data_IF_521743840454
#
_entry.id   IF_521743840454
#
_cell.length_a   1.000
_cell.length_b   1.000
_cell.length_c   1.000
_cell.angle_alpha   90.00
_cell.angle_beta   90.00
_cell.angle_gamma   90.00
#
_symmetry.space_group_name_H-M   'P 1'
#
loop_
_entity.id
_entity.type
_entity.pdbx_description
1 polymer ?
#
# COMPACT_ATOMS: atom_id res chain seq x y z
N UNK A 1 3.93 8.38 -19.33
CA UNK A 1 2.93 9.96 -18.05
C UNK A 1 3.66 10.18 -17.35
N UNK A 2 3.64 11.51 -17.27
CA UNK A 2 4.01 12.67 -16.17
C UNK A 2 3.92 12.62 -14.94
N UNK A 3 4.04 12.64 -13.80
CA UNK A 3 3.98 13.13 -12.80
C UNK A 3 2.41 13.52 -12.37
N UNK A 4 2.44 15.10 -12.94
CA UNK A 4 1.06 15.59 -12.80
C UNK A 4 0.11 14.84 -13.19
N UNK A 5 0.00 14.57 -14.03
CA UNK A 5 -1.03 13.22 -15.11
C UNK A 5 -1.41 12.52 -14.03
N UNK A 6 -0.52 11.72 -13.63
CA UNK A 6 -1.18 11.25 -12.21
C UNK A 6 -1.43 11.09 -11.10
N UNK A 7 -1.15 12.53 -10.75
CA UNK A 7 -1.69 13.37 -9.84
C UNK A 7 -3.49 13.47 -9.93
N UNK A 8 -3.74 13.98 -11.11
CA UNK A 8 -4.98 14.61 -11.37
C UNK A 8 -5.64 12.95 -11.34
N UNK A 9 -5.17 11.80 -12.07
CA UNK A 9 -5.96 10.76 -12.02
C UNK A 9 -6.31 10.04 -10.57
N UNK A 10 -5.27 10.54 -9.46
CA UNK A 10 -5.43 9.73 -8.71
C UNK A 10 -6.81 11.13 -7.31
N UNK A 11 -6.20 12.30 -7.71
CA UNK A 11 -7.16 12.92 -7.14
C UNK A 11 -8.81 12.86 -7.60
N UNK A 12 -8.98 12.29 -8.79
CA UNK A 12 -10.37 12.21 -9.46
C UNK A 12 -11.08 10.75 -8.80
N UNK A 13 -9.87 10.04 -8.36
CA UNK A 13 -10.39 8.76 -7.55
C UNK A 13 -10.60 8.60 -6.27
N UNK A 14 -9.62 10.02 -5.51
CA UNK A 14 -10.06 9.86 -3.95
C UNK A 14 -10.98 10.51 -3.43
N UNK A 15 -11.34 10.77 -2.23
CA UNK A 15 -12.60 11.35 -1.87
C UNK A 15 -12.16 12.91 -2.02
N UNK A 16 -13.02 13.86 -2.20
CA UNK A 16 -12.86 15.31 -2.19
C UNK A 16 -11.93 15.92 -1.23
N UNK A 17 -12.43 15.70 -0.16
CA UNK A 17 -12.00 16.05 1.70
C UNK A 17 -10.25 15.52 1.68
N UNK A 18 -10.24 14.35 1.21
CA UNK A 18 -8.81 13.74 1.54
C UNK A 18 -7.82 13.54 0.38
N UNK A 19 -8.51 14.06 -0.75
CA UNK A 19 -7.63 13.87 -1.65
C UNK A 19 -6.27 14.27 -1.56
N UNK A 20 -6.23 15.92 -1.82
CA UNK A 20 -4.83 16.55 -2.01
C UNK A 20 -3.55 16.19 -0.78
N UNK A 21 -4.14 15.51 0.21
CA UNK A 21 -2.89 15.22 1.07
C UNK A 21 -2.41 13.28 0.77
N UNK A 22 -3.05 12.87 0.24
CA UNK A 22 -3.24 11.36 -0.05
C UNK A 22 -2.96 11.46 -1.44
N UNK A 23 -2.74 11.69 -2.74
CA UNK A 23 -2.41 12.33 -3.63
C UNK A 23 -1.20 12.13 -3.84
N UNK A 24 -0.46 13.00 -3.10
CA UNK A 24 1.51 12.99 -3.89
C UNK A 24 1.34 11.73 -3.02
N UNK A 25 1.07 10.88 -1.86
CA UNK A 25 1.84 9.79 -1.47
C UNK A 25 1.85 8.74 -2.27
N UNK A 26 0.02 8.56 -2.64
CA UNK A 26 -0.16 7.15 -3.31
C UNK A 26 0.68 7.56 -5.08
N UNK A 27 0.77 8.77 -5.44
CA UNK A 27 1.67 8.78 -7.01
C UNK A 27 2.86 8.44 -6.57
N UNK A 28 3.58 8.84 -5.21
CA UNK A 28 5.13 8.69 -5.37
C UNK A 28 5.29 7.41 -4.31
N UNK A 29 4.43 6.53 -4.30
CA UNK A 29 4.29 5.24 -3.93
C UNK A 29 4.53 4.22 -4.84
N UNK A 30 3.56 4.86 -6.09
CA UNK A 30 3.83 3.72 -7.21
C UNK A 30 4.68 4.12 -8.06
N UNK A 31 5.58 5.51 -8.20
CA UNK A 31 6.30 5.95 -8.39
C UNK A 31 8.09 5.13 -8.16
N UNK A 32 8.30 4.96 -6.95
CA UNK A 32 9.13 4.30 -6.68
C UNK A 32 8.97 2.77 -6.63
N UNK A 33 8.12 1.74 -6.70
CA UNK A 33 7.77 0.66 -7.24
C UNK A 33 8.24 0.68 -8.78
N UNK A 34 7.58 1.55 -9.26
CA UNK A 34 7.61 1.33 -11.16
C UNK A 34 9.24 0.74 -11.32
N UNK A 35 9.50 -0.48 -11.64
CA UNK A 35 10.27 -1.07 -12.49
C UNK A 35 10.56 -0.33 -14.69
N UNK A 36 11.52 -0.13 -14.81
CA UNK A 36 11.50 -0.52 -15.91
C UNK A 36 10.58 -1.58 -16.72
N UNK A 37 9.84 -1.86 -17.46
CA UNK A 37 9.81 -3.39 -18.08
C UNK A 37 9.56 -4.59 -17.12
N UNK A 38 8.44 -3.89 -16.25
CA UNK A 38 8.20 -4.90 -15.02
C UNK A 38 6.70 -4.58 -15.13
N UNK A 39 5.45 -5.06 -14.79
CA UNK A 39 4.24 -4.86 -14.54
C UNK A 39 4.06 -4.55 -13.26
N UNK A 40 3.54 -3.29 -12.99
CA UNK A 40 3.46 -2.60 -11.26
C UNK A 40 2.41 -3.69 -10.70
N UNK A 41 3.04 -4.40 -9.72
CA UNK A 41 2.53 -5.09 -8.71
C UNK A 41 2.58 -4.41 -7.29
N UNK A 42 1.16 -4.04 -7.19
CA UNK A 42 0.52 -3.42 -6.14
C UNK A 42 1.04 -3.90 -4.67
N UNK A 43 1.09 -5.33 -4.58
CA UNK A 43 1.46 -6.05 -3.45
C UNK A 43 2.60 -5.31 -2.66
N UNK A 44 3.65 -4.47 -3.74
CA UNK A 44 4.52 -3.96 -2.84
C UNK A 44 4.45 -2.46 -1.75
N UNK A 45 3.29 -2.00 -2.23
CA UNK A 45 2.36 -1.41 -1.30
C UNK A 45 2.14 -1.91 -0.04
N UNK A 46 2.42 -1.63 0.84
CA UNK A 46 1.69 -1.85 2.08
C UNK A 46 1.01 -0.64 2.88
N UNK A 47 -0.10 -1.46 3.48
CA UNK A 47 -1.22 0.30 3.50
C UNK A 47 -1.04 0.16 5.44
N UNK A 48 0.01 1.26 6.29
CA UNK A 48 -0.54 0.41 7.76
C UNK A 48 -1.53 1.55 8.13
N UNK A 49 -2.27 0.89 9.37
CA UNK A 49 -3.43 2.01 10.29
C UNK A 49 -2.78 2.21 11.26
N UNK A 50 -2.92 3.51 11.65
CA UNK A 50 -2.74 4.16 12.94
C UNK A 50 -3.58 4.76 13.61
N UNK A 51 -4.06 4.40 15.04
CA UNK A 51 -4.78 5.47 15.83
C UNK A 51 -4.42 6.43 15.86
N UNK A 52 -4.77 7.69 15.59
CA UNK A 52 -4.16 8.96 15.88
C UNK A 52 -5.89 10.23 15.96
N UNK A 53 -5.19 10.44 16.55
CA UNK A 53 -6.48 12.11 16.70
C UNK A 53 -6.91 12.38 15.19
N UNK A 54 -5.64 12.83 14.44
CA UNK A 54 -5.68 13.57 13.16
C UNK A 54 -5.86 12.42 12.18
N UNK A 55 -6.85 13.00 10.87
CA UNK A 55 -6.52 11.80 9.21
C UNK A 55 -6.03 12.56 8.34
N UNK A 56 -5.37 13.81 8.42
CA UNK A 56 -4.64 14.33 7.62
C UNK A 56 -3.32 13.85 7.96
N UNK A 57 -2.70 13.21 8.95
CA UNK A 57 -1.35 13.22 9.06
C UNK A 57 -0.63 11.53 8.63
N UNK A 58 -1.50 11.31 7.18
CA UNK A 58 -0.71 10.03 6.44
C UNK A 58 0.54 10.29 5.80
N UNK A 59 1.54 9.45 5.62
CA UNK A 59 2.99 9.39 5.45
C UNK A 59 3.46 8.28 4.76
N UNK A 60 4.40 8.38 3.89
CA UNK A 60 4.73 7.98 2.72
C UNK A 60 5.89 7.23 3.68
N UNK A 61 6.12 5.96 3.70
CA UNK A 61 7.59 5.77 4.10
C UNK A 61 8.62 4.99 2.93
N UNK A 62 9.61 5.30 2.77
CA UNK A 62 10.11 4.65 1.77
C UNK A 62 10.73 3.18 2.29
N UNK A 63 10.00 2.23 2.61
CA UNK A 63 10.26 1.44 3.50
C UNK A 63 9.40 0.14 3.90
N UNK A 64 9.99 -0.59 4.68
CA UNK A 64 8.82 -1.32 5.28
C UNK A 64 8.90 -1.37 6.80
N UNK A 65 7.77 -0.99 7.10
CA UNK A 65 7.41 -0.51 8.32
C UNK A 65 6.76 -1.96 9.37
N UNK A 66 7.65 -2.47 10.39
CA UNK A 66 7.22 -3.68 11.21
C UNK A 66 6.57 -2.99 13.10
N UNK A 67 5.86 -3.75 13.46
CA UNK A 67 5.47 -3.26 14.58
C UNK A 67 6.15 -2.89 15.87
N UNK A 68 7.06 -2.87 16.15
CA UNK A 68 8.40 -3.44 17.31
C UNK A 68 9.40 -2.83 16.35
N UNK A 69 10.74 -2.34 17.17
CA UNK A 69 11.99 -2.47 17.33
C UNK A 69 12.77 -1.16 17.71
N UNK A 70 14.00 -1.36 17.55
CA UNK A 70 15.27 -0.23 17.81
C UNK A 70 15.98 0.28 16.61
N UNK A 71 16.72 1.19 16.86
CA UNK A 71 17.40 2.04 15.74
C UNK A 71 18.46 1.25 15.65
N UNK A 72 18.83 0.97 14.30
CA UNK A 72 20.30 0.49 14.03
C UNK A 72 20.65 0.58 12.61
N UNK A 73 21.57 1.22 12.50
CA UNK A 73 22.39 1.31 11.32
C UNK A 73 23.22 0.91 10.49
N UNK A 74 22.90 0.46 9.34
CA UNK A 74 23.38 -0.96 8.55
C UNK A 74 23.78 -2.37 9.10
N UNK A 75 22.60 -2.56 8.86
CA UNK A 75 22.20 -3.73 9.67
C UNK A 75 21.96 -4.66 8.64
N UNK A 76 22.49 -5.99 9.01
CA UNK A 76 22.36 -7.01 8.71
C UNK A 76 20.99 -8.40 9.75
N UNK A 77 19.98 -8.61 8.32
CA UNK A 77 18.34 -9.11 8.90
C UNK A 77 18.38 -10.59 8.84
N UNK A 78 18.60 -11.24 9.68
CA UNK A 78 18.10 -12.91 9.80
C UNK A 78 16.89 -12.94 10.01
N UNK A 79 16.46 -13.62 9.06
CA UNK A 79 14.89 -14.11 8.65
C UNK A 79 14.55 -15.58 9.53
N UNK A 80 13.57 -15.61 10.31
CA UNK A 80 13.19 -17.12 10.66
C UNK A 80 12.07 -17.46 11.11
N UNK A 81 11.89 -18.52 10.71
CA UNK A 81 10.30 -19.36 11.03
C UNK A 81 10.46 -20.18 12.26
N UNK A 82 11.48 -20.25 12.82
CA UNK A 82 11.98 -21.07 14.48
C UNK A 82 10.99 -20.76 15.56
N UNK A 83 10.59 -21.80 16.25
CA UNK A 83 9.84 -21.59 17.79
C UNK A 83 11.75 -20.87 18.49
N UNK A 84 11.16 -19.72 19.18
CA UNK A 84 12.58 -19.56 20.42
C UNK A 84 11.64 -19.20 21.39
N UNK A 85 10.49 -19.67 21.38
CA UNK A 85 9.82 -19.71 22.64
C UNK A 85 9.41 -21.30 23.15
N UNK A 86 9.26 -21.17 24.38
CA UNK A 86 9.14 -22.58 25.56
C UNK A 86 8.09 -22.88 25.18
N UNK A 87 7.35 -23.77 24.31
CA UNK A 87 6.31 -23.95 24.46
C UNK A 87 5.56 -24.55 25.86
N UNK A 88 4.97 -24.11 26.41
CA UNK A 88 4.48 -24.44 27.94
C UNK A 88 3.30 -25.72 27.54
N UNK A 89 3.51 -26.71 27.80
CA UNK A 89 2.71 -28.03 27.63
C UNK A 89 1.48 -27.97 28.95
N UNK A 90 0.71 -28.22 28.97
CA UNK A 90 -0.83 -28.09 29.37
C UNK A 90 -0.57 -29.51 30.50
N UNK A 91 0.24 -30.71 30.19
CA UNK A 91 0.44 -31.74 31.21
C UNK A 91 1.33 -31.64 31.97
N UNK A 92 0.30 -31.59 33.39
CA UNK A 92 1.16 -31.87 34.66
C UNK A 92 2.86 -32.70 35.38
N UNK A 93 3.07 -33.86 34.47
CA UNK A 93 3.84 -35.27 35.37
C UNK A 93 4.66 -35.27 35.05
N UNK A 94 5.47 -34.46 33.76
CA UNK A 94 7.08 -34.67 33.63
C UNK A 94 8.04 -33.47 33.00
N UNK A 95 7.31 -32.20 33.75
CA UNK A 95 7.18 -31.30 33.85
C UNK A 95 9.32 -30.90 33.62
N UNK A 96 9.51 -30.99 35.07
CA UNK A 96 10.57 -30.33 35.67
C UNK A 96 11.69 -30.76 34.53
N UNK A 97 12.21 -32.48 34.00
CA UNK A 97 13.20 -32.98 33.39
C UNK A 97 13.22 -32.40 31.86
N UNK A 98 11.69 -32.39 31.25
CA UNK A 98 11.51 -31.34 30.07
C UNK A 98 11.73 -30.37 29.74
N UNK A 99 11.69 -29.32 30.90
CA UNK A 99 11.63 -27.96 31.18
C UNK A 99 12.93 -27.31 30.93
N UNK A 100 14.25 -28.61 31.38
CA UNK A 100 15.61 -28.25 31.87
C UNK A 100 16.28 -28.70 30.10
N UNK A 101 15.77 -29.79 29.54
CA UNK A 101 16.04 -29.91 28.25
C UNK A 101 15.89 -28.99 27.51
N UNK A 102 14.91 -28.53 26.81
CA UNK A 102 13.49 -27.24 26.26
C UNK A 102 14.69 -26.23 26.44
N UNK A 103 15.06 -25.71 28.08
CA UNK A 103 15.83 -24.62 27.62
C UNK A 103 17.23 -24.71 27.13
N UNK A 104 17.86 -25.60 27.43
CA UNK A 104 19.13 -26.16 27.20
C UNK A 104 19.39 -25.96 25.12
N UNK A 105 18.19 -26.33 24.81
CA UNK A 105 18.21 -26.66 23.57
C UNK A 105 17.53 -24.93 22.81
N UNK A 106 16.92 -24.32 23.83
CA UNK A 106 16.52 -22.69 23.45
C UNK A 106 18.18 -22.15 23.27
N UNK A 107 19.22 -22.46 24.64
CA UNK A 107 20.23 -21.20 25.00
C UNK A 107 21.06 -22.05 23.79
N UNK A 108 20.94 -23.20 23.23
CA UNK A 108 22.18 -24.15 22.27
C UNK A 108 21.30 -22.71 21.14
N UNK A 109 20.46 -22.82 20.55
CA UNK A 109 20.06 -21.68 19.02
C UNK A 109 20.34 -20.37 19.54
N UNK A 110 20.22 -20.07 20.74
CA UNK A 110 21.05 -18.38 21.11
C UNK A 110 21.91 -18.46 20.45
N UNK A 111 22.78 -19.19 21.43
CA UNK A 111 24.39 -19.55 20.97
C UNK A 111 25.00 -19.38 19.36
N UNK A 112 24.18 -20.11 18.70
CA UNK A 112 24.32 -19.97 17.70
C UNK A 112 24.17 -18.84 16.98
N UNK A 113 22.76 -18.29 16.86
CA UNK A 113 23.23 -16.94 16.63
C UNK A 113 23.97 -15.91 17.16
N UNK A 114 24.40 -15.72 18.38
CA UNK A 114 25.32 -14.71 18.91
C UNK A 114 26.95 -15.06 17.62
N UNK A 115 26.96 -16.73 17.76
CA UNK A 115 28.03 -16.93 16.90
C UNK A 115 28.31 -16.25 15.88
N UNK A 116 27.23 -16.32 14.77
CA UNK A 116 27.10 -16.03 13.54
C UNK A 116 26.64 -14.42 13.57
N UNK A 117 26.36 -13.96 14.84
CA UNK A 117 26.90 -12.53 14.45
C UNK A 117 28.66 -12.19 14.77
N UNK A 118 28.96 -12.98 15.90
CA UNK A 118 30.36 -12.26 15.68
C UNK A 118 30.87 -12.93 14.29
N UNK A 119 30.78 -13.86 13.82
CA UNK A 119 31.86 -14.11 12.42
C UNK A 119 31.08 -12.98 11.22
N UNK A 120 29.96 -12.06 11.46
CA UNK A 120 29.47 -11.55 10.38
C UNK A 120 29.76 -10.02 10.85
N UNK A 121 29.39 -9.72 11.89
CA UNK A 121 29.55 -8.40 12.99
C UNK A 121 31.23 -7.89 12.99
N UNK A 122 32.24 -9.30 13.20
CA UNK A 122 33.36 -9.11 13.78
C UNK A 122 33.62 -7.52 14.36
N UNK A 123 34.55 -7.08 13.57
CA UNK A 123 35.07 -6.01 14.35
C UNK A 123 34.54 -3.98 13.80
N UNK A 124 32.90 -4.58 12.73
CA UNK A 124 32.19 -3.80 12.27
C UNK A 124 31.43 -2.87 13.08
N UNK A 125 30.99 -1.83 12.63
CA UNK A 125 29.64 -0.95 13.45
C UNK A 125 28.30 -1.28 13.38
N UNK A 126 28.35 -2.72 12.03
CA UNK A 126 27.24 -3.04 11.33
C UNK A 126 25.97 -3.73 12.38
N UNK A 127 24.99 -3.12 12.37
CA UNK A 127 23.76 -3.91 12.94
C UNK A 127 23.51 -5.43 12.46
N UNK A 128 22.96 -6.02 13.89
CA UNK A 128 22.49 -7.06 13.37
C UNK A 128 21.09 -7.52 13.91
N UNK A 129 19.96 -7.55 13.25
CA UNK A 129 18.27 -7.85 13.35
C UNK A 129 18.26 -8.99 13.13
N UNK A 130 17.13 -9.81 13.88
CA UNK A 130 16.70 -11.32 14.06
C UNK A 130 15.49 -11.05 13.84
N UNK A 131 14.46 -11.47 12.60
CA UNK A 131 12.71 -11.33 12.75
C UNK A 131 12.01 -12.73 12.90
N UNK A 132 11.73 -12.91 13.54
CA UNK A 132 11.13 -14.08 13.78
C UNK A 132 9.59 -14.30 13.78
N UNK A 133 9.07 -15.04 12.62
CA UNK A 133 7.59 -15.52 12.53
C UNK A 133 6.73 -16.02 13.54
N UNK A 134 7.70 -16.76 14.24
CA UNK A 134 6.92 -17.47 15.61
C UNK A 134 7.16 -16.25 16.89
N UNK A 135 7.21 -16.88 18.28
CA UNK A 135 7.76 -15.86 19.08
C UNK A 135 8.80 -16.46 19.62
N UNK A 136 9.43 -15.14 20.22
CA UNK A 136 10.80 -15.23 20.80
C UNK A 136 10.29 -14.82 22.80
N UNK A 137 11.11 -16.13 23.28
CA UNK A 137 11.06 -16.63 24.80
C UNK A 137 11.89 -14.92 25.70
N UNK A 138 11.17 -14.40 26.76
CA UNK A 138 12.37 -13.45 27.33
C UNK A 138 13.92 -13.83 27.85
N UNK A 139 14.06 -15.09 27.78
CA UNK A 139 15.59 -14.55 28.27
C UNK A 139 15.98 -14.68 27.14
N UNK A 140 16.22 -15.20 25.77
CA UNK A 140 16.56 -14.39 24.45
C UNK A 140 16.72 -13.33 24.09
N UNK A 141 15.52 -12.44 25.00
CA UNK A 141 15.45 -11.11 24.51
C UNK A 141 17.04 -10.33 25.54
N UNK A 142 16.70 -11.03 26.61
CA UNK A 142 17.78 -10.27 27.62
C UNK A 142 19.65 -10.88 27.11
N UNK A 143 19.68 -11.88 26.60
CA UNK A 143 20.81 -12.38 25.97
C UNK A 143 21.01 -12.11 24.88
N UNK A 144 20.65 -11.75 23.98
CA UNK A 144 20.67 -10.91 22.88
C UNK A 144 20.91 -9.51 22.94
N UNK A 145 20.43 -8.91 23.63
CA UNK A 145 20.46 -7.34 24.29
C UNK A 145 21.64 -6.85 24.63
N UNK A 146 22.30 -7.75 25.31
CA UNK A 146 23.60 -7.71 25.73
C UNK A 146 24.87 -7.98 24.60
N UNK A 147 24.58 -8.03 23.37
CA UNK A 147 25.17 -8.30 22.15
C UNK A 147 24.44 -7.87 21.09
N UNK A 148 23.80 -6.19 21.76
CA UNK A 148 23.50 -5.35 20.94
C UNK A 148 22.26 -6.26 20.12
N UNK A 149 22.03 -7.32 19.61
CA UNK A 149 20.86 -7.50 18.78
C UNK A 149 19.36 -7.30 19.28
N UNK A 150 19.42 -6.54 17.94
CA UNK A 150 17.78 -6.28 17.78
C UNK A 150 16.57 -7.68 17.85
N UNK A 151 16.11 -7.92 18.05
CA UNK A 151 15.19 -8.96 17.42
C UNK A 151 12.93 -8.73 17.74
N UNK A 152 12.71 -8.80 16.70
CA UNK A 152 11.39 -8.88 16.35
C UNK A 152 10.33 -9.95 16.34
N UNK A 153 9.87 -10.49 17.41
CA UNK A 153 8.98 -11.52 17.27
C UNK A 153 7.38 -11.26 16.91
N UNK A 154 6.57 -12.56 16.53
CA UNK A 154 5.25 -12.42 16.13
C UNK A 154 5.25 -12.17 14.37
N UNK A 155 5.87 -11.37 13.61
CA UNK A 155 6.15 -10.85 12.74
C UNK A 155 5.34 -11.92 11.65
N UNK A 156 4.48 -11.05 11.05
CA UNK A 156 3.45 -11.47 9.66
C UNK A 156 3.92 -12.35 8.91
N UNK A 157 2.95 -13.13 8.26
CA UNK A 157 4.04 -13.69 7.19
C UNK A 157 3.90 -12.82 5.93
N UNK A 158 3.03 -12.38 5.59
CA UNK A 158 3.21 -10.93 4.51
C UNK A 158 4.19 -10.61 4.73
N UNK A 159 4.82 -9.55 6.18
CA UNK A 159 6.05 -9.28 6.32
C UNK A 159 6.92 -9.48 5.91
N UNK A 160 6.98 -10.48 6.22
CA UNK A 160 8.20 -11.34 5.97
C UNK A 160 8.70 -11.78 4.25
N UNK A 161 7.79 -11.79 3.95
CA UNK A 161 7.64 -12.20 2.31
C UNK A 161 8.32 -10.80 1.71
N UNK A 162 7.82 -10.10 2.25
CA UNK A 162 8.11 -8.30 1.60
C UNK A 162 9.61 -8.59 2.02
N UNK A 163 10.11 -8.71 3.01
CA UNK A 163 11.53 -8.27 3.77
C UNK A 163 12.43 -9.38 3.25
N UNK A 164 11.73 -10.48 2.73
CA UNK A 164 12.73 -11.29 1.64
C UNK A 164 13.07 -10.86 0.55
N UNK A 165 12.18 -10.40 -0.12
CA UNK A 165 12.01 -9.87 -1.32
C UNK A 165 12.67 -8.55 -1.33
N UNK A 166 12.87 -7.36 -0.41
CA UNK A 166 12.99 -6.24 -0.32
C UNK A 166 14.40 -6.18 0.16
N UNK A 167 15.10 -6.87 0.96
CA UNK A 167 16.28 -6.82 1.69
C UNK A 167 17.23 -8.00 1.04
N UNK A 168 16.53 -9.13 0.31
CA UNK A 168 17.21 -10.19 -0.11
C UNK A 168 17.63 -11.26 1.11
N UNK A 169 17.07 -10.95 1.87
CA UNK A 169 17.17 -11.86 2.94
C UNK A 169 16.43 -13.50 2.60
N UNK A 170 17.15 -14.36 3.49
CA UNK A 170 16.60 -15.97 2.67
C UNK A 170 15.48 -16.55 3.89
N UNK A 171 14.40 -16.87 3.95
CA UNK A 171 13.39 -17.19 5.37
C UNK A 171 14.22 -18.64 6.19
N UNK A 172 14.73 -19.21 6.93
CA UNK A 172 15.20 -19.87 7.79
C UNK A 172 14.27 -20.28 8.37
N UNK A 173 14.34 -21.84 8.55
CA UNK A 173 13.20 -23.15 8.96
C UNK A 173 14.29 -23.43 9.83
N UNK A 174 15.53 -23.96 9.78
CA UNK A 174 16.36 -24.23 10.84
C UNK A 174 17.63 -23.39 11.24
N UNK A 175 18.23 -23.61 12.21
CA UNK A 175 19.37 -22.27 12.62
C UNK A 175 20.71 -23.81 12.53
N UNK A 176 20.81 -24.79 12.09
CA UNK A 176 21.87 -25.61 11.64
C UNK A 176 22.64 -25.29 10.64
N UNK A 177 21.96 -24.78 9.59
CA UNK A 177 22.59 -24.52 8.38
C UNK A 177 22.59 -22.25 8.54
N UNK A 178 23.55 -21.90 8.76
CA UNK A 178 23.26 -20.41 9.10
C UNK A 178 24.77 -19.96 8.84
N UNK A 179 24.32 -19.31 7.57
CA UNK A 179 25.44 -18.56 6.11
C UNK A 179 25.45 -17.30 6.47
N UNK A 180 26.30 -16.81 6.27
CA UNK A 180 26.12 -15.17 5.93
C UNK A 180 25.51 -14.86 4.48
N UNK A 181 25.36 -16.11 3.85
CA UNK A 181 24.42 -15.76 2.50
C UNK A 181 23.21 -15.20 2.69
N UNK A 182 22.77 -16.28 3.85
CA UNK A 182 21.20 -16.11 4.52
C UNK A 182 20.50 -14.78 4.41
N UNK A 183 21.56 -13.82 4.64
CA UNK A 183 21.22 -12.60 5.95
C UNK A 183 21.13 -11.63 4.77
N UNK A 184 19.90 -10.84 4.79
CA UNK A 184 19.34 -9.34 4.03
C UNK A 184 20.27 -8.28 4.71
N UNK A 185 20.41 -7.32 3.97
CA UNK A 185 21.18 -6.29 4.51
C UNK A 185 20.15 -4.87 4.37
N UNK A 186 20.02 -4.19 5.19
CA UNK A 186 19.77 -2.71 5.57
C UNK A 186 20.16 -1.56 5.32
N UNK A 187 20.00 -0.62 5.22
CA UNK A 187 20.78 0.54 5.34
C UNK A 187 20.19 1.78 6.32
N UNK A 188 18.95 1.58 6.90
CA UNK A 188 18.82 2.21 8.20
C UNK A 188 17.48 1.11 8.42
N UNK A 189 17.62 1.06 9.77
CA UNK A 189 16.68 0.50 10.51
C UNK A 189 16.13 1.45 11.61
N UNK A 190 15.06 3.02 11.47
CA UNK A 190 14.95 3.29 12.78
C UNK A 190 13.57 3.12 13.10
N UNK A 191 13.58 3.38 14.73
CA UNK A 191 12.60 3.47 15.05
C UNK A 191 12.25 4.92 15.48
N UNK A 192 10.51 4.96 14.68
CA UNK A 192 9.87 6.41 14.96
C UNK A 192 9.53 6.19 16.58
N UNK A 193 9.64 7.29 17.26
CA UNK A 193 9.51 7.91 18.19
C UNK A 193 7.21 7.77 18.63
N UNK A 194 7.27 8.07 17.43
CA UNK A 194 5.45 8.22 17.05
C UNK A 194 5.18 7.00 16.82
N UNK A 195 5.73 5.92 15.99
CA UNK A 195 5.43 4.69 15.52
C UNK A 195 6.98 3.51 16.13
N UNK A 196 6.69 2.68 17.07
CA UNK A 196 7.67 1.87 17.62
C UNK A 196 8.06 0.94 16.44
N UNK A 197 8.22 1.18 16.00
CA UNK A 197 8.22 0.57 13.96
C UNK A 197 9.64 0.66 13.14
N UNK A 198 10.11 -0.20 13.03
CA UNK A 198 11.24 -0.28 12.00
C UNK A 198 11.06 0.20 10.63
N UNK A 199 11.63 1.05 10.00
CA UNK A 199 11.68 1.25 8.33
C UNK A 199 12.78 0.58 7.68
N UNK A 200 13.02 -0.39 6.81
CA UNK A 200 14.06 -0.92 5.67
C UNK A 200 13.57 -0.42 4.64
N UNK A 201 14.56 0.70 3.70
CA UNK A 201 14.67 1.40 2.44
C UNK A 201 14.87 0.04 1.31
N UNK A 202 13.84 -0.20 0.97
CA UNK A 202 13.59 -1.35 -0.06
C UNK A 202 12.81 -1.18 -0.99
N UNK A 203 12.66 -1.72 -2.36
CA UNK A 203 11.44 -2.09 -3.64
C UNK A 203 10.29 -2.02 -2.89
N UNK A 204 10.12 -1.76 -1.61
CA UNK A 204 8.80 -1.89 -0.99
C UNK A 204 8.21 -1.03 -0.11
N UNK A 205 6.95 -0.01 -0.20
CA UNK A 205 6.91 1.34 0.00
C UNK A 205 5.41 0.97 1.45
N UNK A 206 5.63 1.96 2.33
CA UNK A 206 4.40 1.57 3.24
C UNK A 206 4.01 2.69 3.42
N UNK A 207 2.62 3.21 3.15
CA UNK A 207 1.80 4.04 3.30
C UNK A 207 1.07 4.29 4.50
N UNK A 208 1.27 4.89 5.45
CA UNK A 208 0.93 5.14 6.88
C UNK A 208 -0.18 5.66 7.34
N UNK A 209 -1.49 5.32 7.29
CA UNK A 209 -2.93 6.22 7.24
C UNK A 209 -2.59 5.94 8.83
N UNK A 210 -3.15 7.06 9.27
CA UNK A 210 -3.70 7.70 10.44
C UNK A 210 -4.83 7.89 10.72
N UNK A 211 -5.50 8.29 11.68
CA UNK A 211 -7.02 8.47 11.99
C UNK A 211 -7.70 8.10 13.34
N UNK A 212 -8.59 8.62 13.99
CA UNK A 212 -9.51 8.88 15.09
C UNK A 212 -10.27 7.39 15.22
N UNK A 213 -10.93 6.82 14.39
CA UNK A 213 -11.29 6.03 14.31
C UNK A 213 -11.57 4.71 13.14
N UNK A 214 -11.80 3.65 13.55
CA UNK A 214 -11.49 2.18 12.64
C UNK A 214 -12.03 2.31 11.27
N UNK A 215 -13.57 3.34 11.33
CA UNK A 215 -14.49 2.90 10.43
C UNK A 215 -13.58 4.40 9.73
N UNK A 216 -13.07 5.38 9.59
CA UNK A 216 -12.31 6.38 9.14
C UNK A 216 -11.45 5.93 8.35
N UNK A 217 -10.37 5.25 9.21
CA UNK A 217 -9.00 4.23 8.84
C UNK A 217 -9.26 3.76 7.58
N UNK A 218 -10.50 3.15 7.53
CA UNK A 218 -10.88 1.92 6.61
C UNK A 218 -11.22 2.72 5.35
N UNK A 219 -12.29 3.85 5.71
CA UNK A 219 -12.81 4.31 4.13
C UNK A 219 -11.80 5.31 3.85
N UNK A 220 -10.55 5.80 4.24
CA UNK A 220 -9.24 6.10 3.88
C UNK A 220 -8.10 5.13 2.81
N UNK A 221 -8.45 3.79 3.60
CA UNK A 221 -7.41 2.53 3.16
C UNK A 221 -8.16 1.74 1.65
N UNK A 222 -9.35 1.99 1.70
CA UNK A 222 -10.17 1.85 0.41
C UNK A 222 -9.79 2.90 -0.23
N UNK A 223 -10.18 3.88 -0.01
CA UNK A 223 -10.08 4.87 -1.10
C UNK A 223 -8.65 5.00 -1.83
N UNK A 224 -7.68 4.62 -0.80
CA UNK A 224 -6.29 4.61 -1.22
C UNK A 224 -5.88 3.72 -2.09
N UNK A 225 -6.40 2.12 -2.04
CA UNK A 225 -6.59 1.35 -3.12
C UNK A 225 -6.95 1.49 -4.10
N UNK A 226 -8.28 2.30 -4.13
CA UNK A 226 -8.67 2.57 -5.68
C UNK A 226 -8.00 3.53 -6.40
N UNK A 227 -7.58 4.20 -5.51
CA UNK A 227 -6.25 5.21 -6.57
C UNK A 227 -4.80 4.95 -6.24
N UNK A 228 -4.56 3.87 -6.08
CA UNK A 228 -3.32 3.00 -6.37
C UNK A 228 -3.60 2.07 -7.82
N UNK A 229 -5.03 1.64 -7.86
CA UNK A 229 -5.29 0.85 -9.09
C UNK A 229 -5.54 1.78 -10.18
N UNK A 230 -6.45 3.07 -10.06
CA UNK A 230 -6.73 3.77 -10.85
C UNK A 230 -5.39 4.07 -11.98
N UNK A 231 -4.21 4.78 -10.94
CA UNK A 231 -2.95 5.10 -11.27
C UNK A 231 -2.38 3.59 -11.72
N UNK A 232 -2.66 2.86 -11.58
CA UNK A 232 -1.71 1.53 -11.91
C UNK A 232 -2.75 1.30 -13.05
N UNK A 233 -3.88 1.61 -13.97
CA UNK A 233 -4.61 1.24 -14.85
C UNK A 233 -3.99 2.35 -15.78
N UNK A 234 -3.94 3.39 -15.37
CA UNK A 234 -3.25 4.54 -16.50
C UNK A 234 -2.02 4.56 -17.01
N UNK A 235 -1.44 3.51 -15.95
CA UNK A 235 0.45 3.54 -16.25
C UNK A 235 0.25 2.41 -17.79
N UNK A 236 -0.56 1.35 -16.94
CA UNK A 236 -0.65 -0.12 -18.08
C UNK A 236 -1.15 0.40 -19.05
N UNK A 237 -2.61 1.25 -19.34
CA UNK A 237 -3.48 1.31 -20.73
C UNK A 237 -2.37 2.51 -21.28
N UNK A 238 -1.42 3.08 -20.85
CA UNK A 238 -0.81 4.70 -21.23
C UNK A 238 -2.27 5.49 -22.21
N UNK A 239 -3.28 5.18 -21.53
CA UNK A 239 -4.04 6.41 -22.20
C UNK A 239 -4.75 7.07 -21.21
N UNK A 240 -5.49 7.97 -20.80
CA UNK A 240 -6.49 8.30 -20.26
C UNK A 240 -7.41 9.68 -21.15
N UNK A 241 -8.88 9.17 -19.84
CA UNK A 241 -10.11 9.99 -20.39
C UNK A 241 -10.85 10.63 -19.29
N UNK A 242 -10.90 11.65 -19.67
CA UNK A 242 -11.75 12.38 -19.04
C UNK A 242 -13.07 12.05 -18.30
N UNK A 243 -13.22 12.81 -17.06
CA UNK A 243 -14.24 11.51 -16.32
C UNK A 243 -15.47 13.19 -16.29
N UNK A 244 -15.95 12.61 -15.33
CA UNK A 244 -17.32 14.04 -14.72
C UNK A 244 -18.47 13.80 -16.04
N UNK A 245 -18.90 12.57 -16.82
CA UNK A 245 -19.42 13.06 -17.45
C UNK A 245 -19.07 13.03 -19.10
N UNK A 246 -17.75 13.69 -18.89
CA UNK A 246 -17.76 14.55 -20.49
C UNK A 246 -17.61 13.67 -21.82
N UNK A 247 -17.52 12.00 -21.90
CA UNK A 247 -17.21 11.26 -22.57
C UNK A 247 -18.51 10.50 -23.11
N UNK A 248 -19.58 10.83 -21.96
CA UNK A 248 -20.68 10.17 -21.83
C UNK A 248 -21.47 11.09 -22.45
N UNK A 249 -21.70 12.51 -22.00
CA UNK A 249 -21.55 13.20 -23.43
C UNK A 249 -21.89 13.02 -24.62
N UNK A 250 -20.30 13.34 -24.90
CA UNK A 250 -19.70 13.79 -26.33
C UNK A 250 -20.20 11.85 -27.04
N UNK A 251 -20.47 10.72 -26.44
CA UNK A 251 -21.08 9.66 -27.07
C UNK A 251 -22.32 9.48 -27.12
N UNK A 252 -23.09 10.50 -26.16
CA UNK A 252 -24.57 10.25 -26.37
C UNK A 252 -24.70 10.78 -27.72
N UNK A 253 -23.72 11.99 -27.80
CA UNK A 253 -23.93 13.34 -29.20
C UNK A 253 -23.40 12.59 -30.38
N UNK A 254 -22.57 12.02 -30.50
CA UNK A 254 -22.10 10.91 -31.74
C UNK A 254 -23.31 9.56 -31.82
N UNK A 255 -23.48 9.13 -30.71
CA UNK A 255 -24.83 7.87 -31.22
C UNK A 255 -26.20 9.12 -32.20
N UNK A 256 -25.92 9.66 -31.60
CA UNK A 256 -27.57 10.61 -32.13
C UNK A 256 -27.25 10.99 -33.76
N UNK A 257 -25.63 11.39 -33.70
CA UNK A 257 -25.10 11.64 -35.05
C UNK A 257 -25.70 10.47 -35.78
N UNK A 258 -25.00 9.13 -35.50
CA UNK A 258 -25.13 7.89 -35.97
C UNK A 258 -26.27 7.85 -36.92
N UNK A 259 -27.64 7.92 -35.83
CA UNK A 259 -28.85 7.36 -35.74
C UNK A 259 -29.37 7.51 -36.80
N UNK A 260 -29.05 8.28 -38.14
CA UNK A 260 -29.63 8.60 -39.36
C UNK A 260 -29.54 7.16 -39.77
N UNK A 261 -27.94 7.08 -40.08
CA UNK A 261 -27.20 5.45 -40.29
C UNK A 261 -28.25 4.28 -40.20
N UNK A 262 -28.43 4.12 -39.26
CA UNK A 262 -29.18 2.95 -39.13
C UNK A 262 -30.45 2.65 -39.24
N UNK A 263 -30.62 1.31 -40.52
CA UNK A 263 -32.54 1.29 -40.62
C UNK A 263 -33.49 1.02 -39.94
N UNK A 264 -34.51 1.10 -39.98
CA UNK A 264 -35.96 0.24 -39.48
C UNK A 264 -35.85 0.17 -37.68
N UNK A 265 -36.42 -0.32 -36.93
CA UNK A 265 -36.83 -0.65 -35.63
C UNK A 265 -35.50 -0.08 -34.74
N UNK A 266 -34.09 -0.73 -35.41
CA UNK A 266 -32.76 -0.42 -34.55
C UNK A 266 -32.77 0.78 -34.37
N UNK A 267 -33.03 2.22 -34.97
CA UNK A 267 -32.73 3.08 -35.00
C UNK A 267 -33.33 3.80 -33.14
N UNK A 268 -34.79 3.68 -33.10
CA UNK A 268 -35.42 3.75 -31.24
C UNK A 268 -34.35 2.91 -30.74
N UNK A 269 -33.26 2.17 -30.66
CA UNK A 269 -32.43 1.41 -29.74
C UNK A 269 -31.35 2.11 -29.53
N UNK A 270 -30.68 2.39 -30.99
CA UNK A 270 -29.58 3.64 -30.94
C UNK A 270 -30.00 4.96 -29.74
N UNK A 271 -31.01 5.09 -30.41
CA UNK A 271 -32.01 6.50 -29.55
C UNK A 271 -31.87 6.17 -27.77
N UNK A 272 -32.43 5.06 -27.11
CA UNK A 272 -32.71 4.44 -25.88
C UNK A 272 -31.21 4.41 -25.55
N UNK A 273 -30.50 4.01 -26.20
CA UNK A 273 -28.84 3.69 -25.40
C UNK A 273 -28.16 4.90 -25.39
N UNK A 274 -28.69 5.81 -26.57
CA UNK A 274 -27.80 7.40 -26.26
C UNK A 274 -28.33 8.46 -24.78
N UNK A 275 -29.98 8.01 -24.59
CA UNK A 275 -30.14 8.50 -23.74
C UNK A 275 -29.76 7.99 -22.55
N UNK A 276 -29.47 6.93 -21.84
CA UNK A 276 -29.28 6.32 -21.01
C UNK A 276 -27.42 6.26 -20.22
N UNK A 277 -26.88 6.78 -21.15
CA UNK A 277 -25.56 7.57 -21.25
C UNK A 277 -25.79 8.34 -20.43
N UNK A 278 -26.92 9.46 -20.64
CA UNK A 278 -26.78 10.69 -20.00
C UNK A 278 -26.94 10.60 -18.52
N UNK A 279 -27.29 9.65 -17.92
CA UNK A 279 -27.87 9.20 -16.73
C UNK A 279 -27.05 9.21 -15.61
N UNK A 280 -25.71 9.32 -16.18
CA UNK A 280 -24.75 9.27 -15.25
C UNK A 280 -24.32 11.02 -14.46
N UNK A 281 -24.42 12.04 -15.85
CA UNK A 281 -24.30 13.09 -15.77
C UNK A 281 -25.11 13.91 -14.85
N UNK A 282 -26.42 13.18 -15.23
CA UNK A 282 -27.74 13.20 -14.34
C UNK A 282 -27.82 12.92 -12.86
N UNK A 283 -27.41 11.76 -12.49
CA UNK A 283 -26.97 11.40 -10.94
C UNK A 283 -26.26 12.45 -10.67
N UNK A 284 -24.96 12.75 -11.41
CA UNK A 284 -23.75 13.47 -10.68
C UNK A 284 -24.61 14.84 -10.54
N UNK A 285 -25.11 15.60 -11.41
CA UNK A 285 -25.67 16.81 -11.26
C UNK A 285 -26.75 17.09 -10.23
N UNK A 286 -27.35 16.10 -9.95
CA UNK A 286 -28.71 16.03 -9.23
C UNK A 286 -28.06 15.67 -7.40
N UNK A 287 -26.92 15.00 -7.54
CA UNK A 287 -26.56 14.71 -6.32
C UNK A 287 -25.82 15.60 -5.51
N UNK A 288 -25.02 16.47 -6.27
CA UNK A 288 -24.58 18.45 -6.43
C UNK A 288 -25.70 18.87 -6.00
N UNK A 289 -26.82 18.33 -5.92
CA UNK A 289 -28.05 19.27 -5.78
C UNK A 289 -28.24 20.34 -7.22
N UNK A 290 -28.01 20.84 -8.01
CA UNK A 290 -28.23 21.75 -8.89
C UNK A 290 -29.22 20.64 -10.11
N UNK A 291 -29.20 21.53 -11.22
CA UNK A 291 -30.97 21.45 -11.78
C UNK A 291 -30.56 20.48 -12.86
N UNK A 292 -31.48 19.29 -12.96
CA UNK A 292 -31.24 18.23 -14.40
C UNK A 292 -31.09 18.75 -15.57
N UNK A 293 -32.31 19.58 -15.94
CA UNK A 293 -32.20 19.59 -17.51
C UNK A 293 -31.48 20.97 -17.45
N UNK A 294 -31.17 22.17 -17.11
CA UNK A 294 -30.33 22.75 -17.31
C UNK A 294 -29.06 22.70 -17.37
N UNK A 295 -28.22 22.05 -16.69
CA UNK A 295 -27.04 21.37 -16.50
C UNK A 295 -26.75 20.74 -17.40
N UNK A 296 -27.87 19.71 -18.14
CA UNK A 296 -27.16 18.95 -19.26
C UNK A 296 -27.44 20.19 -20.94
N UNK A 297 -28.05 20.49 -20.56
CA UNK A 297 -28.13 21.54 -21.79
C UNK A 297 -26.73 22.37 -21.73
N UNK A 298 -26.43 22.84 -21.30
CA UNK A 298 -25.30 23.64 -20.95
C UNK A 298 -24.28 22.85 -21.75
N UNK A 299 -24.14 21.96 -21.02
CA UNK A 299 -22.96 20.24 -21.27
C UNK A 299 -23.01 20.33 -23.01
N UNK A 300 -23.65 19.64 -23.24
CA UNK A 300 -24.39 19.40 -24.59
C UNK A 300 -24.21 20.70 -25.69
N UNK A 301 -24.47 22.35 -25.35
CA UNK A 301 -24.74 23.40 -26.43
C UNK A 301 -23.35 23.70 -26.16
N UNK A 302 -22.92 23.81 -25.29
CA UNK A 302 -20.55 24.15 -25.31
C UNK A 302 -20.37 23.22 -25.98
N UNK A 303 -20.34 21.13 -25.70
CA UNK A 303 -20.18 20.42 -26.63
C UNK A 303 -19.82 20.49 -28.01
N UNK A 304 -21.12 21.01 -28.26
CA UNK A 304 -21.65 21.41 -29.69
C UNK A 304 -20.78 21.96 -30.09
N UNK A 305 -20.38 23.62 -29.64
CA UNK A 305 -19.99 24.46 -29.91
C UNK A 305 -18.34 24.60 -30.53
N UNK A 306 -17.84 24.17 -29.08
CA UNK A 306 -16.53 24.36 -28.63
C UNK A 306 -15.53 23.01 -29.04
N UNK A 307 -16.58 21.60 -29.46
CA UNK A 307 -15.75 20.20 -29.99
C UNK A 307 -15.01 19.98 -28.99
N UNK A 308 -14.66 20.34 -27.58
CA UNK A 308 -13.50 20.07 -26.74
C UNK A 308 -14.63 19.18 -25.74
N UNK A 309 -13.81 18.26 -24.97
CA UNK A 309 -14.70 17.06 -24.16
C UNK A 309 -15.14 18.01 -22.74
N UNK A 310 -16.60 18.49 -22.01
CA UNK A 310 -16.57 19.18 -21.53
C UNK A 310 -17.31 18.21 -20.69
N UNK A 311 -17.00 18.43 -19.26
CA UNK A 311 -17.49 18.07 -18.17
C UNK A 311 -18.16 18.87 -17.10
N UNK A 312 -19.13 18.76 -16.15
CA UNK A 312 -20.14 19.12 -15.40
C UNK A 312 -18.81 19.76 -14.38
N UNK A 313 -19.16 20.56 -13.60
CA UNK A 313 -18.30 20.78 -12.21
C UNK A 313 -19.05 20.39 -11.06
N UNK A 314 -18.65 19.59 -9.89
CA UNK A 314 -19.71 18.98 -8.88
C UNK A 314 -19.87 20.27 -8.14
N UNK A 315 -18.95 21.31 -7.92
CA UNK A 315 -19.47 21.93 -7.12
C UNK A 315 -19.85 23.35 -7.24
N UNK A 316 -20.06 23.55 -9.35
CA UNK A 316 -21.09 25.10 -9.39
C UNK A 316 -21.75 24.69 -10.22
N UNK A 317 -22.14 23.53 -10.84
CA UNK A 317 -22.89 22.92 -11.68
C UNK A 317 -22.20 23.09 -13.35
N UNK A 318 -21.30 24.33 -13.35
CA UNK A 318 -21.57 24.47 -14.48
C UNK A 318 -20.20 23.53 -15.75
N UNK A 319 -20.80 24.25 -16.93
CA UNK A 319 -19.64 23.62 -18.25
C UNK A 319 -18.39 23.99 -17.48
N UNK A 320 -17.09 23.05 -17.74
CA UNK A 320 -15.99 22.97 -17.68
C UNK A 320 -15.31 22.14 -18.78
N UNK A 321 -14.20 22.82 -19.41
CA UNK A 321 -13.26 22.03 -20.29
C UNK A 321 -12.45 20.60 -19.22
N UNK A 322 -12.31 19.40 -19.54
CA UNK A 322 -12.24 18.46 -18.68
C UNK A 322 -10.52 18.29 -19.64
N UNK A 323 -10.11 18.54 -18.40
CA UNK A 323 -8.64 18.38 -18.09
C UNK A 323 -7.63 17.27 -17.96
#
# INVERSE_FOLDING_TARGET
MDRETLIDIARASLHAELADVLTEAVVDSVLAIKKTDEPIDLFMVEIMEMKHKSETDTSLISGLVLDHGARVENAYILTCNVSLEYEKTEVNSEREKLVKVERKFIEDRVKKIIELKKKVCGDSDKGFVVINQKGIDPFFLDARAKEDIVALRRTKRRKMERLTLACGSITLNSLDDLNPHCLGFAGLVHDSPLLRNVTIPVLSVTLLVKGPNKHTLTQIKDAIRDGLRAIKNAIDDGCVVPGAGAIEAAMAEALIKYKPSVKGRAQLGVQAFADALLIILKVLAQNSGFDLQETLVKVQAEHSESGQLICVDLNTGEPMVAA
#
